data_IF_975289815266
#
_entry.id   IF_975289815266
#
_cell.length_a   1.000
_cell.length_b   1.000
_cell.length_c   1.000
_cell.angle_alpha   90.00
_cell.angle_beta   90.00
_cell.angle_gamma   90.00
#
_symmetry.space_group_name_H-M   'P 1'
#
loop_
_entity.id
_entity.type
_entity.pdbx_description
1 polymer ?
#
# COMPACT_ATOMS: atom_id res chain seq x y z
N UNK A 1 -12.21 6.72 14.27
CA UNK A 1 -13.17 6.28 13.09
C UNK A 1 -14.78 6.27 13.81
N UNK A 2 -15.49 6.56 13.21
CA UNK A 2 -16.66 7.03 14.19
C UNK A 2 -17.67 5.28 13.85
N UNK A 3 -18.11 4.84 14.82
CA UNK A 3 -19.00 3.93 14.79
C UNK A 3 -20.34 4.51 15.19
N UNK A 4 -21.29 4.30 13.92
CA UNK A 4 -22.69 4.48 14.23
C UNK A 4 -23.75 3.99 14.26
N UNK A 5 -24.88 4.33 14.87
CA UNK A 5 -26.38 3.61 14.62
C UNK A 5 -27.36 4.76 14.31
N UNK A 6 -27.94 3.95 13.07
CA UNK A 6 -27.91 2.78 12.21
C UNK A 6 -26.88 3.08 11.40
N UNK A 7 -26.57 2.31 10.57
CA UNK A 7 -25.88 2.62 9.56
C UNK A 7 -26.07 3.66 8.70
N UNK A 8 -24.66 4.69 8.37
CA UNK A 8 -24.81 6.00 7.68
C UNK A 8 -24.28 7.04 8.05
N UNK A 9 -23.69 8.41 7.43
CA UNK A 9 -23.27 9.13 8.18
C UNK A 9 -24.41 10.13 9.06
N UNK A 10 -25.44 9.72 8.69
CA UNK A 10 -26.32 10.78 8.99
C UNK A 10 -26.55 9.67 10.60
N UNK A 11 -26.06 8.43 10.75
CA UNK A 11 -26.26 7.70 12.32
C UNK A 11 -25.88 8.38 13.46
N UNK A 12 -26.45 8.43 14.38
CA UNK A 12 -25.75 8.78 15.78
C UNK A 12 -24.06 8.18 15.88
N UNK A 13 -23.32 8.67 16.37
CA UNK A 13 -22.10 8.32 16.72
C UNK A 13 -22.25 7.18 18.28
N UNK A 14 -21.90 5.80 18.33
CA UNK A 14 -21.97 5.53 19.30
C UNK A 14 -21.13 4.75 19.99
N UNK A 15 -19.91 4.92 19.40
CA UNK A 15 -18.42 4.92 19.72
C UNK A 15 -17.06 5.05 18.63
N UNK A 16 -16.41 4.80 18.89
CA UNK A 16 -14.65 5.50 18.13
C UNK A 16 -13.85 3.90 18.59
N UNK A 17 -13.44 3.67 17.17
CA UNK A 17 -12.24 3.13 16.84
C UNK A 17 -11.00 4.26 16.86
N UNK A 18 -9.94 3.39 17.72
CA UNK A 18 -8.91 4.50 16.75
C UNK A 18 -8.34 3.48 15.31
N UNK A 19 -7.53 4.68 14.89
CA UNK A 19 -6.85 4.15 13.63
C UNK A 19 -5.95 3.26 13.60
N UNK A 20 -5.45 2.76 14.12
CA UNK A 20 -4.87 1.21 14.17
C UNK A 20 -5.26 0.56 14.92
N UNK A 21 -6.81 0.44 15.54
CA UNK A 21 -7.37 -0.74 15.99
C UNK A 21 -7.36 -2.24 15.94
N UNK A 22 -6.79 -3.21 16.17
CA UNK A 22 -7.01 -4.14 15.73
C UNK A 22 -8.26 -5.04 16.45
N UNK A 23 -8.19 -6.32 15.93
CA UNK A 23 -9.02 -7.24 16.71
C UNK A 23 -10.63 -7.03 16.38
N UNK A 24 -10.81 -6.49 15.72
CA UNK A 24 -11.99 -5.68 15.29
C UNK A 24 -13.22 -7.07 14.64
N UNK A 25 -13.93 -7.73 15.15
CA UNK A 25 -15.17 -8.92 15.24
C UNK A 25 -16.49 -8.30 14.13
N UNK A 26 -16.46 -8.54 13.05
CA UNK A 26 -17.32 -8.44 12.36
C UNK A 26 -18.53 -9.47 12.90
N UNK A 27 -19.72 -8.88 12.86
CA UNK A 27 -20.95 -9.73 13.44
C UNK A 27 -21.38 -10.72 11.99
N UNK A 28 -20.69 -10.05 11.02
CA UNK A 28 -21.41 -10.50 9.64
C UNK A 28 -22.51 -9.75 8.88
N UNK A 29 -23.48 -8.99 9.77
CA UNK A 29 -24.15 -8.02 8.95
C UNK A 29 -23.84 -7.05 8.02
N UNK A 30 -24.33 -6.96 7.12
CA UNK A 30 -23.82 -6.14 6.50
C UNK A 30 -24.76 -5.15 4.98
N UNK A 31 -24.41 -3.73 4.91
CA UNK A 31 -25.66 -2.88 4.48
C UNK A 31 -24.92 -1.90 3.29
N UNK A 32 -25.70 -1.69 2.32
CA UNK A 32 -25.08 -0.46 1.60
C UNK A 32 -25.45 0.36 1.32
N UNK A 33 -24.99 1.50 1.26
CA UNK A 33 -26.05 2.86 1.51
C UNK A 33 -25.17 3.97 0.34
N UNK A 34 -25.81 3.94 -0.17
CA UNK A 34 -25.13 4.40 -2.08
C UNK A 34 -24.16 3.80 -2.36
N UNK A 35 -23.09 4.11 -2.51
CA UNK A 35 -22.13 3.95 -2.78
C UNK A 35 -20.90 2.75 -1.83
N UNK A 36 -21.40 3.18 -0.82
CA UNK A 36 -20.72 2.70 0.79
C UNK A 36 -21.11 1.76 1.18
N UNK A 37 -20.11 0.67 1.48
CA UNK A 37 -20.73 -0.41 2.10
C UNK A 37 -20.37 -0.78 3.57
N UNK A 38 -21.16 -0.84 4.59
CA UNK A 38 -21.66 -0.47 5.83
C UNK A 38 -21.44 -2.02 6.48
N UNK A 39 -20.23 -2.06 7.36
CA UNK A 39 -20.39 -3.54 8.49
C UNK A 39 -21.04 -3.46 9.63
N UNK A 40 -21.38 -4.50 10.16
CA UNK A 40 -21.79 -3.98 11.59
C UNK A 40 -20.69 -4.89 12.59
N UNK A 41 -20.37 -4.40 13.32
CA UNK A 41 -19.35 -4.73 14.28
C UNK A 41 -19.65 -5.47 15.79
N UNK A 42 -19.14 -5.87 16.72
CA UNK A 42 -18.92 -6.05 18.06
C UNK A 42 -18.24 -4.51 18.47
N UNK A 43 -19.15 -3.51 19.12
CA UNK A 43 -18.49 -2.62 19.73
C UNK A 43 -17.50 -2.74 20.85
N UNK A 44 -16.71 -1.74 20.87
CA UNK A 44 -15.31 -2.11 22.17
C UNK A 44 -16.41 -1.58 23.43
N UNK A 45 -16.89 -0.33 23.17
CA UNK A 45 -17.36 -0.33 24.74
C UNK A 45 -19.05 -1.29 24.67
N UNK A 46 -19.23 -2.57 24.50
CA UNK A 46 -20.10 -3.08 24.43
C UNK A 46 -21.23 -3.38 23.37
N UNK A 47 -22.18 -4.30 23.03
CA UNK A 47 -23.31 -4.08 22.12
C UNK A 47 -22.90 -4.19 20.71
N UNK A 48 -23.43 -3.49 19.57
CA UNK A 48 -23.21 -3.69 18.00
C UNK A 48 -22.81 -2.64 17.53
N UNK A 49 -22.32 -1.94 16.38
CA UNK A 49 -22.39 -0.92 15.66
C UNK A 49 -21.90 -1.02 14.15
N UNK A 50 -21.98 0.09 13.35
CA UNK A 50 -21.73 -0.11 12.42
C UNK A 50 -20.67 1.05 11.43
N UNK A 51 -19.64 0.33 11.18
CA UNK A 51 -18.58 1.43 10.20
C UNK A 51 -18.41 0.97 8.91
N UNK A 52 -18.47 2.39 8.52
CA UNK A 52 -17.65 1.97 6.72
C UNK A 52 -16.73 0.86 6.53
N UNK A 53 -17.06 0.10 5.80
CA UNK A 53 -16.20 -0.99 5.38
C UNK A 53 -14.89 -0.53 4.65
N UNK A 54 -14.88 0.58 4.00
CA UNK A 54 -14.14 1.41 3.69
C UNK A 54 -12.28 1.87 4.40
N UNK A 55 -12.76 1.72 6.42
CA UNK A 55 -11.67 2.15 6.83
C UNK A 55 -11.33 0.76 7.96
N UNK A 56 -11.72 -0.14 6.82
CA UNK A 56 -11.22 -1.33 7.71
C UNK A 56 -10.41 -2.16 7.12
N UNK A 57 -9.67 -2.98 7.79
CA UNK A 57 -8.84 -4.27 6.85
C UNK A 57 -8.79 -5.29 7.55
N UNK A 58 -8.81 -6.62 6.90
CA UNK A 58 -8.08 -7.99 7.49
C UNK A 58 -7.00 -7.82 8.25
N UNK A 59 -7.08 -8.30 9.60
CA UNK A 59 -6.12 -8.59 10.61
C UNK A 59 -5.71 -9.61 10.62
N UNK A 60 -4.25 -9.66 10.00
CA UNK A 60 -3.40 -10.96 9.61
C UNK A 60 -2.10 -10.68 10.42
N UNK A 61 -1.98 -11.56 11.55
CA UNK A 61 -0.38 -11.12 12.48
C UNK A 61 0.66 -11.33 11.70
N UNK A 62 1.38 -10.43 11.85
CA UNK A 62 3.02 -10.22 11.41
C UNK A 62 3.71 -11.86 10.91
N UNK A 63 3.45 -12.51 12.12
CA UNK A 63 4.15 -13.87 12.09
C UNK A 63 3.84 -14.82 10.91
N UNK A 64 2.23 -14.92 10.63
CA UNK A 64 1.49 -15.57 9.65
C UNK A 64 1.65 -14.75 8.06
N UNK A 65 1.45 -13.94 8.54
CA UNK A 65 2.00 -13.05 7.14
C UNK A 65 3.07 -13.29 6.59
N UNK A 66 4.34 -13.72 7.71
CA UNK A 66 5.49 -13.51 6.84
C UNK A 66 5.96 -14.88 6.28
N UNK A 67 5.22 -15.79 6.87
CA UNK A 67 4.86 -17.28 6.72
C UNK A 67 4.06 -17.66 5.44
N UNK A 68 3.44 -16.58 5.04
CA UNK A 68 2.38 -17.36 3.98
C UNK A 68 2.78 -17.25 2.61
N UNK A 69 3.06 -18.70 2.03
CA UNK A 69 3.25 -18.87 0.77
C UNK A 69 2.91 -17.72 -0.67
N UNK A 70 1.10 -17.62 -0.12
CA UNK A 70 0.74 -16.99 -0.89
C UNK A 70 1.37 -15.57 -1.38
N UNK A 71 1.70 -14.89 -0.40
CA UNK A 71 2.05 -13.70 -0.77
C UNK A 71 3.17 -13.53 -1.55
N UNK A 72 3.93 -14.19 -1.28
CA UNK A 72 5.47 -14.93 -2.61
C UNK A 72 4.99 -14.93 -3.61
N UNK A 73 4.30 -15.88 -3.81
CA UNK A 73 3.60 -16.27 -5.46
C UNK A 73 2.95 -15.01 -5.37
N UNK A 74 2.32 -14.29 -4.55
CA UNK A 74 1.66 -12.99 -5.35
C UNK A 74 3.11 -11.64 -5.54
N UNK A 75 3.82 -11.72 -5.02
CA UNK A 75 5.12 -10.58 -4.99
C UNK A 75 5.98 -11.39 -6.46
N UNK A 76 5.93 -12.45 -6.85
CA UNK A 76 6.58 -13.17 -7.90
C UNK A 76 5.86 -12.91 -9.32
N UNK A 77 4.50 -13.20 -8.99
CA UNK A 77 3.45 -12.77 -9.92
C UNK A 77 3.51 -10.89 -10.27
N UNK A 78 3.47 -10.11 -9.07
CA UNK A 78 3.39 -8.77 -9.59
C UNK A 78 4.74 -8.39 -10.19
N UNK A 79 6.08 -9.10 -9.53
CA UNK A 79 7.51 -8.67 -10.55
C UNK A 79 7.09 -9.28 -11.69
N UNK A 80 6.40 -10.28 -12.36
CA UNK A 80 6.35 -10.53 -13.35
C UNK A 80 5.95 -9.80 -14.17
N UNK A 81 4.76 -9.04 -13.83
CA UNK A 81 3.77 -8.47 -14.66
C UNK A 81 4.54 -6.89 -14.50
N UNK A 82 5.45 -6.78 -14.11
CA UNK A 82 6.28 -5.00 -13.82
C UNK A 82 7.40 -5.60 -14.82
N UNK A 83 8.37 -6.57 -15.11
CA UNK A 83 9.35 -6.69 -15.91
C UNK A 83 8.72 -6.87 -17.15
N UNK A 84 7.66 -7.44 -17.83
CA UNK A 84 6.75 -7.74 -19.22
C UNK A 84 5.98 -6.78 -19.48
N UNK A 85 5.70 -5.81 -18.34
CA UNK A 85 5.38 -4.63 -18.32
C UNK A 85 3.41 -4.95 -19.12
N UNK A 86 2.92 -5.99 -18.42
CA UNK A 86 1.66 -6.53 -17.92
C UNK A 86 0.95 -5.95 -17.00
N UNK A 87 0.08 -5.10 -17.63
CA UNK A 87 -0.84 -4.42 -16.83
C UNK A 87 -2.06 -5.50 -17.13
N UNK A 88 -1.97 -6.73 -17.34
CA UNK A 88 -3.55 -7.62 -17.13
C UNK A 88 -3.21 -8.35 -15.93
N UNK A 89 -1.86 -8.90 -15.77
CA UNK A 89 -1.40 -9.58 -14.69
C UNK A 89 -1.08 -8.23 -13.82
N UNK A 90 -0.58 -7.11 -13.60
CA UNK A 90 -1.03 -6.13 -12.40
C UNK A 90 -2.59 -6.32 -11.96
N UNK A 91 -3.30 -6.02 -12.96
CA UNK A 91 -4.51 -5.73 -12.25
C UNK A 91 -5.14 -7.07 -11.32
N UNK A 92 -4.75 -8.48 -11.73
CA UNK A 92 -5.16 -9.29 -10.97
C UNK A 92 -4.05 -9.70 -9.71
N UNK A 93 -3.45 -9.02 -9.24
CA UNK A 93 -2.35 -8.87 -8.00
C UNK A 93 -2.70 -7.57 -6.92
N UNK A 94 -3.37 -6.67 -7.75
CA UNK A 94 -3.75 -5.40 -7.17
C UNK A 94 -5.04 -5.34 -6.37
N UNK A 95 -5.55 -4.73 -5.06
CA UNK A 95 -6.45 -4.69 -4.35
C UNK A 95 -7.66 -4.21 -5.05
N UNK A 96 -8.44 -5.38 -5.43
CA UNK A 96 -9.54 -5.45 -6.03
C UNK A 96 -10.89 -4.41 -5.56
N UNK A 97 -10.55 -4.09 -4.13
CA UNK A 97 -11.80 -3.21 -3.44
C UNK A 97 -11.47 -1.83 -3.59
N UNK A 98 -10.02 -1.23 -3.51
CA UNK A 98 -9.15 -0.14 -3.61
C UNK A 98 -8.04 0.60 -4.62
N UNK A 99 -7.93 -0.38 -5.69
CA UNK A 99 -6.84 -0.16 -6.41
C UNK A 99 -5.55 -0.11 -5.46
N UNK A 100 -4.46 0.73 -6.47
CA UNK A 100 -2.94 0.83 -6.42
C UNK A 100 -2.86 2.47 -5.50
N UNK A 101 -2.01 2.27 -4.57
CA UNK A 101 -1.57 3.35 -3.53
C UNK A 101 0.02 3.38 -4.03
N UNK A 102 0.59 4.92 -4.77
CA UNK A 102 1.73 4.92 -5.00
C UNK A 102 2.32 5.95 -4.63
N UNK A 103 3.59 6.03 -3.93
CA UNK A 103 4.25 6.86 -3.15
C UNK A 103 5.29 7.09 -4.24
N UNK A 104 6.11 8.00 -4.63
CA UNK A 104 7.47 8.57 -5.26
C UNK A 104 8.46 8.52 -3.96
N UNK A 105 8.26 9.35 -2.78
CA UNK A 105 8.86 9.32 -1.92
C UNK A 105 8.06 9.16 -0.84
N UNK A 106 8.45 8.46 0.42
CA UNK A 106 7.63 7.95 1.34
C UNK A 106 6.51 9.63 2.14
N UNK A 107 7.36 10.84 1.75
CA UNK A 107 6.69 11.97 2.17
C UNK A 107 5.95 12.59 1.20
N UNK A 108 5.86 12.18 -0.13
CA UNK A 108 5.55 12.81 -1.01
C UNK A 108 3.85 12.32 -0.89
N UNK A 109 3.36 12.58 -1.76
CA UNK A 109 1.37 12.90 -1.86
C UNK A 109 1.21 11.24 -2.30
N UNK A 110 0.09 11.01 -1.97
CA UNK A 110 -0.54 9.61 -2.30
C UNK A 110 -0.93 9.73 -4.06
N UNK A 111 -0.39 8.70 -4.91
CA UNK A 111 -0.98 8.55 -6.27
C UNK A 111 -2.00 7.49 -5.91
N UNK A 112 -3.25 7.24 -6.32
CA UNK A 112 -4.10 6.45 -6.55
C UNK A 112 -4.77 5.86 -8.32
N UNK A 113 -4.05 4.70 -8.26
CA UNK A 113 -4.95 4.14 -9.29
C UNK A 113 -5.43 2.75 -9.26
N UNK A 114 -7.23 3.77 -9.71
CA UNK A 114 -8.46 2.81 -9.66
C UNK A 114 -8.34 1.61 -10.02
N UNK A 115 -9.54 0.82 -9.79
CA UNK A 115 -9.07 -0.79 -10.26
C UNK A 115 -9.28 -0.92 -11.47
N UNK A 116 -10.03 0.03 -12.17
CA UNK A 116 -10.21 0.55 -13.53
C UNK A 116 -8.94 0.87 -14.13
N UNK A 117 -8.08 1.54 -13.63
CA UNK A 117 -6.63 2.12 -14.38
C UNK A 117 -5.60 1.44 -14.60
N UNK A 118 -5.45 0.01 -13.84
CA UNK A 118 -4.59 -0.51 -13.24
C UNK A 118 -3.54 -1.00 -14.58
N UNK A 119 -4.97 -1.56 -15.36
CA UNK A 119 -4.62 -1.89 -16.91
C UNK A 119 -3.80 -1.49 -17.50
N UNK A 120 -3.80 -0.38 -17.64
CA UNK A 120 -3.53 0.94 -18.74
C UNK A 120 -2.03 1.59 -17.95
N UNK A 121 -1.49 1.13 -16.88
CA UNK A 121 -0.78 2.03 -16.34
C UNK A 121 0.52 2.23 -16.77
N UNK A 122 1.01 0.92 -17.46
CA UNK A 122 2.26 1.07 -18.94
C UNK A 122 2.40 1.75 -20.14
N UNK A 123 1.12 1.80 -20.43
CA UNK A 123 0.33 2.72 -21.52
C UNK A 123 -0.08 4.03 -21.24
N UNK A 124 -0.81 4.59 -20.29
CA UNK A 124 -1.14 5.72 -20.39
C UNK A 124 -0.16 6.61 -19.62
N UNK A 125 -0.11 7.54 -20.77
CA UNK A 125 1.45 8.70 -20.55
C UNK A 125 0.78 10.29 -19.99
N UNK A 126 -0.64 9.92 -19.49
CA UNK A 126 -1.18 11.21 -19.04
C UNK A 126 -0.14 11.84 -17.66
N UNK A 127 0.31 13.34 -17.74
CA UNK A 127 1.09 13.57 -16.68
C UNK A 127 0.56 13.94 -15.32
N UNK A 128 1.62 13.18 -14.41
CA UNK A 128 1.38 12.77 -13.21
C UNK A 128 2.00 13.87 -12.07
N UNK A 129 1.08 14.51 -11.17
CA UNK A 129 2.48 15.31 -10.24
C UNK A 129 2.36 14.05 -8.75
N UNK A 130 4.07 13.95 -9.20
CA UNK A 130 4.10 12.86 -8.23
C UNK A 130 5.21 13.29 -6.77
N UNK A 131 4.72 14.88 -6.35
CA UNK A 131 5.23 15.56 -5.53
C UNK A 131 6.64 16.38 -5.62
N UNK A 132 7.11 16.51 -5.01
CA UNK A 132 8.90 17.55 -4.94
C UNK A 132 9.74 16.50 -4.19
N UNK A 133 10.99 17.16 -5.29
CA UNK A 133 12.45 16.49 -4.86
C UNK A 133 12.69 17.54 -3.93
N UNK A 134 12.92 16.19 -2.53
CA UNK A 134 13.40 16.44 -1.10
C UNK A 134 14.08 17.91 -1.23
N UNK A 135 13.03 18.68 -0.12
CA UNK A 135 13.81 20.41 0.56
C UNK A 135 13.67 21.18 -0.91
N UNK A 136 13.03 21.16 -1.78
CA UNK A 136 12.67 21.95 -3.11
C UNK A 136 11.17 22.16 -3.30
N UNK A 137 11.04 23.34 -4.57
CA UNK A 137 9.91 23.27 -4.94
C UNK A 137 9.38 22.73 -6.28
N UNK A 138 10.61 22.16 -6.35
CA UNK A 138 10.52 21.12 -7.92
C UNK A 138 10.03 19.88 -8.04
N UNK A 139 8.99 20.43 -8.50
CA UNK A 139 7.44 19.17 -9.11
C UNK A 139 8.39 18.00 -9.85
N UNK A 140 7.83 16.52 -9.57
CA UNK A 140 8.16 15.60 -10.18
C UNK A 140 6.85 15.50 -10.76
N UNK A 141 7.07 15.85 -12.34
CA UNK A 141 6.36 15.93 -13.55
C UNK A 141 6.55 14.52 -14.11
N UNK A 142 5.59 13.72 -14.40
CA UNK A 142 5.35 12.79 -15.65
C UNK A 142 4.74 11.60 -15.37
N UNK A 143 4.28 10.34 -16.40
CA UNK A 143 3.24 9.20 -16.45
C UNK A 143 4.33 8.54 -15.60
N UNK A 144 3.32 7.49 -15.07
CA UNK A 144 4.22 5.76 -14.35
C UNK A 144 4.76 5.30 -15.10
N UNK A 145 5.28 5.12 -16.22
CA UNK A 145 6.38 4.68 -17.22
C UNK A 145 7.53 5.72 -17.27
N UNK A 146 6.99 6.84 -17.10
CA UNK A 146 8.51 7.73 -17.28
C UNK A 146 9.16 8.03 -15.71
N UNK A 147 8.15 8.02 -15.44
CA UNK A 147 8.79 8.43 -13.41
C UNK A 147 8.68 7.22 -12.57
N UNK A 148 8.07 6.42 -12.39
CA UNK A 148 7.95 5.04 -11.45
C UNK A 148 8.46 3.96 -12.00
N UNK A 149 8.09 3.64 -13.39
CA UNK A 149 8.76 2.08 -13.73
C UNK A 149 10.25 2.27 -13.87
N UNK A 150 11.02 2.87 -14.33
CA UNK A 150 12.45 2.76 -14.23
C UNK A 150 12.81 2.51 -12.82
N UNK A 151 12.21 3.35 -11.72
CA UNK A 151 13.01 3.03 -10.14
C UNK A 151 12.26 1.40 -9.49
N UNK A 152 11.57 1.15 -10.12
CA UNK A 152 11.08 -0.18 -9.49
C UNK A 152 12.08 -1.08 -10.46
N UNK A 153 12.09 -1.31 -11.76
CA UNK A 153 12.92 -1.93 -12.52
C UNK A 153 14.49 -1.79 -12.26
N UNK A 154 15.01 -0.41 -11.46
CA UNK A 154 16.14 -0.59 -11.00
C UNK A 154 16.13 -1.60 -9.85
N UNK A 155 15.53 -1.58 -8.99
CA UNK A 155 15.51 -2.70 -7.94
C UNK A 155 14.83 -3.88 -8.12
N UNK A 156 14.09 -4.78 -9.00
CA UNK A 156 13.55 -5.67 -9.26
C UNK A 156 14.31 -6.27 -10.81
N UNK A 157 14.98 -5.29 -11.37
CA UNK A 157 15.97 -6.33 -12.72
C UNK A 157 17.43 -6.81 -12.25
N UNK A 158 17.34 -6.40 -11.04
CA UNK A 158 18.61 -7.06 -10.44
C UNK A 158 18.70 -8.20 -9.09
N UNK A 159 19.17 -8.70 -7.93
CA UNK A 159 18.72 -9.55 -7.37
C UNK A 159 18.46 -8.70 -6.15
N UNK A 160 17.69 -8.09 -5.19
CA UNK A 160 17.23 -7.49 -4.40
C UNK A 160 17.44 -7.89 -3.21
N UNK A 161 17.78 -7.44 -1.75
CA UNK A 161 17.25 -8.04 -0.72
C UNK A 161 16.11 -8.10 -0.33
N UNK A 162 15.71 -8.96 0.23
CA UNK A 162 13.98 -9.13 0.08
C UNK A 162 13.78 -8.91 2.00
N UNK A 163 12.52 -8.21 2.92
CA UNK A 163 12.49 -9.07 4.06
C UNK A 163 10.81 -8.35 3.98
N UNK A 164 10.14 -9.21 5.09
CA UNK A 164 9.12 -9.17 5.83
C UNK A 164 9.18 -8.10 6.92
N UNK A 165 8.30 -6.92 6.96
CA UNK A 165 7.85 -6.43 8.19
C UNK A 165 8.71 -5.71 8.88
N UNK A 166 9.94 -5.79 7.84
CA UNK A 166 11.13 -5.32 8.46
C UNK A 166 11.57 -4.02 7.48
N UNK A 167 11.75 -3.13 7.67
CA UNK A 167 12.72 -1.96 6.97
C UNK A 167 13.82 -2.09 6.66
N UNK A 168 15.00 -1.83 5.75
CA UNK A 168 15.49 -1.86 5.13
C UNK A 168 15.98 -0.57 4.36
N UNK A 169 17.32 0.59 4.27
CA UNK A 169 17.07 1.51 4.02
C UNK A 169 19.17 1.66 4.20
N UNK A 170 20.06 2.06 2.77
CA UNK A 170 20.76 2.39 3.23
C UNK A 170 21.16 3.37 3.99
N UNK A 171 22.49 4.47 3.43
CA UNK A 171 22.34 5.86 4.51
C UNK A 171 21.58 7.09 3.82
N UNK A 172 20.90 7.35 4.69
CA UNK A 172 20.05 8.66 4.53
C UNK A 172 20.04 9.31 5.79
N UNK A 173 19.70 11.14 5.64
CA UNK A 173 19.85 11.45 6.56
C UNK A 173 18.52 11.22 7.40
N UNK A 174 17.11 10.66 7.18
CA UNK A 174 16.13 10.17 7.99
C UNK A 174 16.12 9.08 8.07
N UNK A 175 15.86 8.48 9.63
CA UNK A 175 14.97 7.06 9.38
C UNK A 175 13.92 6.58 8.24
N UNK A 176 14.59 5.59 7.53
CA UNK A 176 13.62 5.31 6.60
C UNK A 176 12.53 4.07 7.29
N UNK A 177 11.20 4.79 7.88
CA UNK A 177 9.84 3.96 8.60
C UNK A 177 8.87 3.86 7.18
N UNK A 178 8.26 2.83 8.31
CA UNK A 178 6.76 2.22 7.26
C UNK A 178 5.40 3.66 7.76
N UNK A 179 5.49 4.15 7.12
CA UNK A 179 3.97 5.20 7.60
C UNK A 179 3.32 4.71 8.55
N UNK A 180 2.95 5.38 9.44
CA UNK A 180 2.17 5.24 10.41
C UNK A 180 0.54 4.93 10.18
N UNK A 181 0.24 5.91 9.27
CA UNK A 181 -1.08 5.49 8.45
C UNK A 181 -0.94 4.27 8.27
N UNK A 182 -0.35 3.49 7.60
CA UNK A 182 -0.44 2.10 7.26
C UNK A 182 0.25 0.96 8.24
N UNK A 183 0.37 1.13 9.80
CA UNK A 183 0.72 0.63 10.59
C UNK A 183 -0.12 -0.93 10.64
N UNK A 184 -1.30 -0.85 10.49
CA UNK A 184 -2.16 -2.18 10.27
C UNK A 184 -2.14 -3.13 9.36
N UNK A 185 -0.78 -2.74 8.16
CA UNK A 185 -0.69 -3.53 6.85
C UNK A 185 0.85 -3.74 7.49
N UNK A 186 0.88 -5.26 7.14
CA UNK A 186 1.68 -5.72 7.07
C UNK A 186 2.49 -5.47 5.27
N UNK A 187 4.37 -5.29 5.38
CA UNK A 187 4.79 -5.32 3.78
C UNK A 187 6.02 -6.04 3.58
N UNK A 188 6.34 -6.02 2.53
CA UNK A 188 7.23 -6.98 2.01
C UNK A 188 8.40 -5.97 1.91
N UNK A 189 9.50 -5.63 1.81
CA UNK A 189 10.53 -4.52 1.77
C UNK A 189 11.93 -5.38 0.59
N UNK A 190 12.24 -4.41 -0.72
CA UNK A 190 12.72 -4.71 -1.54
C UNK A 190 14.33 -3.70 -1.64
N UNK A 191 15.47 -4.50 -1.50
CA UNK A 191 16.41 -3.40 -1.28
C UNK A 191 17.54 -3.37 -2.56
N UNK A 192 17.63 -2.68 -2.83
CA UNK A 192 19.17 -2.38 -3.67
C UNK A 192 19.93 -1.82 -3.23
N UNK A 193 21.13 -2.20 -2.84
CA UNK A 193 21.96 -1.24 -1.68
C UNK A 193 23.25 -0.56 -3.27
N UNK A 194 24.07 0.01 -2.55
CA UNK A 194 24.58 1.53 -3.19
C UNK A 194 25.36 0.63 -3.61
N UNK A 195 25.99 1.07 -5.13
CA UNK A 195 27.40 0.07 -6.02
C UNK A 195 28.37 0.28 -4.67
N UNK A 196 29.92 -0.98 -4.81
CA UNK A 196 30.49 -0.92 -4.04
C UNK A 196 31.48 -0.15 -4.52
N UNK A 197 32.23 1.05 -3.93
CA UNK A 197 33.19 2.06 -3.80
C UNK A 197 32.58 3.54 -4.82
N UNK A 198 30.79 3.03 -4.83
CA UNK A 198 30.34 4.44 -5.63
C UNK A 198 29.43 5.26 -4.80
N UNK A 199 28.90 5.74 -5.04
CA UNK A 199 28.09 6.95 -4.45
C UNK A 199 27.06 6.09 -3.36
N UNK A 200 27.40 6.38 -1.93
CA UNK A 200 26.99 5.74 -0.74
C UNK A 200 25.25 6.18 -0.90
N UNK A 201 24.78 7.19 -1.41
CA UNK A 201 23.43 7.81 -0.72
C UNK A 201 22.49 6.63 -2.35
N UNK A 202 23.40 6.48 -3.94
CA UNK A 202 22.69 5.92 -4.45
C UNK A 202 21.94 4.17 -4.42
N UNK A 203 21.30 4.09 -3.48
CA UNK A 203 20.76 3.17 -3.07
C UNK A 203 19.16 3.21 -3.24
N UNK A 204 18.35 2.31 -3.10
CA UNK A 204 17.04 2.05 -3.52
C UNK A 204 16.37 1.08 -2.47
N UNK A 205 15.03 1.31 -1.97
CA UNK A 205 14.10 0.25 -1.28
C UNK A 205 12.56 0.76 -1.92
N UNK A 206 11.73 -0.35 -2.45
CA UNK A 206 10.41 -0.28 -2.29
C UNK A 206 9.87 -1.05 -1.26
N UNK A 207 9.08 -0.62 -0.71
CA UNK A 207 8.15 -1.42 0.23
C UNK A 207 6.61 -1.59 -0.38
N UNK A 208 6.33 -2.80 -0.15
CA UNK A 208 4.85 -2.98 -0.49
C UNK A 208 4.39 -3.41 0.48
N UNK A 209 3.14 -2.90 0.59
CA UNK A 209 1.45 -3.05 1.45
C UNK A 209 0.87 -3.82 1.20
N UNK A 210 0.54 -4.89 1.24
CA UNK A 210 -0.37 -6.13 1.33
C UNK A 210 -0.92 -6.31 2.39
N UNK A 211 -2.88 -6.50 1.57
CA UNK A 211 -3.98 -6.54 2.24
C UNK A 211 -4.93 -7.72 1.82
N UNK A 212 -5.44 -8.35 2.86
CA UNK A 212 -6.28 -9.37 3.13
C UNK A 212 -7.65 -8.97 1.92
N UNK A 213 -8.57 -9.81 0.86
CA UNK A 213 -9.96 -9.41 0.81
C UNK A 213 -10.40 -10.98 0.80
N UNK A 214 -11.36 -11.10 1.49
CA UNK A 214 -11.37 -12.46 1.68
C UNK A 214 -10.57 -13.56 1.82
N UNK A 215 -9.54 -13.70 2.57
CA UNK A 215 -8.39 -14.55 2.85
C UNK A 215 -7.54 -14.60 1.98
N UNK A 216 -7.77 -13.63 0.74
CA UNK A 216 -7.01 -14.03 -0.41
C UNK A 216 -6.08 -12.06 -0.28
N UNK A 217 -4.67 -12.57 -0.61
CA UNK A 217 -3.92 -11.47 -0.70
C UNK A 217 -3.62 -10.50 -1.69
N UNK A 218 -3.35 -9.35 -1.52
CA UNK A 218 -3.75 -8.34 -3.29
C UNK A 218 -2.46 -7.54 -2.14
N UNK A 219 -1.41 -6.70 -3.40
CA UNK A 219 -0.93 -5.52 -3.58
C UNK A 219 -2.06 -4.85 -3.51
N UNK A 220 -1.90 -3.27 -2.23
CA UNK A 220 -2.51 -2.26 -1.82
C UNK A 220 -1.61 -0.67 -2.07
N UNK A 221 0.20 -0.89 -1.37
CA UNK A 221 0.56 0.16 -1.65
C UNK A 221 1.94 -0.06 -1.74
N UNK A 222 2.87 0.78 -3.09
CA UNK A 222 3.98 0.76 -3.20
C UNK A 222 4.67 2.37 -2.71
N UNK A 223 5.96 1.87 -1.96
CA UNK A 223 6.37 3.72 -1.28
C UNK A 223 7.93 3.37 -1.60
N UNK A 224 8.19 4.40 -2.15
CA UNK A 224 9.74 4.16 -2.48
C UNK A 224 10.41 5.36 -1.46
N UNK A 225 11.70 4.60 -1.35
CA UNK A 225 12.67 5.28 -0.42
C UNK A 225 13.80 5.03 -1.09
N UNK A 226 14.75 5.75 -0.62
CA UNK A 226 16.21 5.97 -1.53
C UNK A 226 16.96 7.03 -1.03
N UNK A 227 18.33 7.34 -0.82
CA UNK A 227 19.41 7.97 -0.49
C UNK A 227 19.28 9.46 -0.75
N UNK A 228 18.86 10.30 0.29
CA UNK A 228 18.66 11.70 0.22
C UNK A 228 20.43 12.51 1.24
N UNK A 229 20.50 13.70 0.39
CA UNK A 229 21.39 14.22 1.24
C UNK A 229 21.04 15.02 1.88
#
# INVERSE_FOLDING_TARGET
IIVRKPAGISGTAVSELAYDQRGIILTGSSTRLGSSTWVEIYAPTGGTGWVNFWYLTEDVPPARFCEDLRVNALLETFVSGLINHDGETLTRVVNPKRGLILRHDWWNPEVLYSTSSVSSIYSDLSEIDWGVLGGSDFHILGSFREIILPQLEDVFLISPEVKCNEMIAGVTTQVAVWPREFDNMNFYVFHRPSPEGGNKYDWRTWAIGIEYVENQPYISVLIQYRGDI
#
